data_IF_725146430240
#
_entry.id   IF_725146430240
#
_cell.length_a   1.000
_cell.length_b   1.000
_cell.length_c   1.000
_cell.angle_alpha   90.00
_cell.angle_beta   90.00
_cell.angle_gamma   90.00
#
_symmetry.space_group_name_H-M   'P 1'
#
loop_
_entity.id
_entity.type
_entity.pdbx_description
1 polymer ?
#
# COMPACT_ATOMS: atom_id res chain seq x y z
N UNK A 1 -1.82 18.90 -26.52
CA UNK A 1 -1.17 17.35 -26.64
C UNK A 1 -0.52 17.34 -25.31
N UNK A 2 -0.74 16.95 -24.65
CA UNK A 2 -0.28 17.21 -23.21
C UNK A 2 -0.14 15.59 -22.90
N UNK A 3 -0.96 14.90 -23.47
CA UNK A 3 -1.44 13.73 -22.55
C UNK A 3 -0.28 12.44 -22.83
N UNK A 4 0.77 12.63 -24.21
CA UNK A 4 2.05 11.77 -24.52
C UNK A 4 2.60 11.55 -23.90
N UNK A 5 3.24 12.61 -23.29
CA UNK A 5 4.20 13.31 -21.95
C UNK A 5 4.26 12.33 -21.24
N UNK A 6 2.96 12.78 -20.32
CA UNK A 6 2.28 11.77 -19.05
C UNK A 6 2.22 9.97 -19.51
N UNK A 7 2.07 9.82 -20.54
CA UNK A 7 2.29 8.28 -20.65
C UNK A 7 3.48 7.46 -20.95
N UNK A 8 4.53 8.20 -21.38
CA UNK A 8 5.68 8.36 -21.74
C UNK A 8 7.06 7.77 -20.18
N UNK A 9 6.49 8.70 -18.96
CA UNK A 9 6.68 9.02 -17.93
C UNK A 9 6.55 7.95 -17.15
N UNK A 10 4.95 7.13 -17.47
CA UNK A 10 4.67 6.53 -16.44
C UNK A 10 5.46 4.86 -16.75
N UNK A 11 5.21 4.64 -18.37
CA UNK A 11 5.97 3.55 -18.55
C UNK A 11 7.72 3.46 -18.50
N UNK A 12 8.20 4.69 -18.25
CA UNK A 12 10.19 4.73 -17.20
C UNK A 12 9.90 3.93 -16.08
N UNK A 13 9.20 4.84 -15.48
CA UNK A 13 8.56 4.36 -13.79
C UNK A 13 8.38 2.33 -14.07
N UNK A 14 7.74 2.01 -14.81
CA UNK A 14 7.32 0.52 -14.62
C UNK A 14 8.71 -0.27 -15.22
N UNK A 15 8.98 0.43 -16.31
CA UNK A 15 10.61 -0.68 -16.59
C UNK A 15 11.43 -0.49 -15.64
N UNK A 16 11.79 0.57 -14.61
CA UNK A 16 12.84 0.24 -13.66
C UNK A 16 12.12 -0.44 -13.03
N UNK A 17 10.68 -1.01 -12.57
CA UNK A 17 10.63 -1.94 -11.51
C UNK A 17 11.03 -3.14 -12.24
N UNK A 18 10.48 -3.70 -13.36
CA UNK A 18 11.09 -5.07 -14.14
C UNK A 18 12.41 -4.71 -13.63
N UNK A 19 13.24 -4.34 -14.02
CA UNK A 19 14.54 -4.14 -14.10
C UNK A 19 15.07 -4.36 -12.63
N UNK A 20 14.61 -4.05 -11.55
CA UNK A 20 14.79 -4.37 -10.44
C UNK A 20 14.40 -5.09 -10.10
N UNK A 21 13.39 -5.80 -9.98
CA UNK A 21 13.10 -6.99 -9.23
C UNK A 21 13.41 -8.51 -9.62
N UNK A 22 14.30 -8.21 -11.43
CA UNK A 22 15.22 -9.94 -11.80
C UNK A 22 16.33 -9.68 -10.96
N UNK A 23 17.02 -8.88 -10.05
CA UNK A 23 17.96 -8.82 -8.87
C UNK A 23 17.92 -9.49 -7.83
N UNK A 24 16.65 -9.50 -7.49
CA UNK A 24 15.89 -9.83 -5.61
C UNK A 24 15.11 -11.07 -5.65
N UNK A 25 14.76 -11.51 -6.17
CA UNK A 25 14.30 -13.11 -6.69
C UNK A 25 14.71 -14.29 -6.53
N UNK A 26 15.75 -14.60 -5.98
CA UNK A 26 16.26 -16.04 -6.11
C UNK A 26 15.89 -16.50 -4.62
N UNK A 27 15.42 -15.55 -3.36
CA UNK A 27 14.74 -16.62 -2.48
C UNK A 27 13.71 -15.66 -2.27
N UNK A 28 12.34 -16.77 -2.73
CA UNK A 28 12.47 -18.03 -1.41
C UNK A 28 11.67 -18.95 -2.20
N UNK A 29 12.05 -20.09 -2.21
CA UNK A 29 11.38 -21.51 -2.55
C UNK A 29 11.44 -22.51 -1.48
N UNK A 30 10.78 -21.86 -0.48
CA UNK A 30 9.63 -23.20 0.51
C UNK A 30 9.29 -22.55 1.69
N UNK A 31 8.30 -22.39 1.56
CA UNK A 31 6.67 -22.59 2.41
C UNK A 31 5.59 -23.28 2.37
N UNK A 32 5.54 -23.95 0.97
CA UNK A 32 4.28 -24.79 1.03
C UNK A 32 4.49 -26.24 2.08
N UNK A 33 3.48 -25.76 3.21
CA UNK A 33 3.12 -26.99 3.70
C UNK A 33 2.71 -26.72 5.20
N UNK A 34 1.75 -27.04 5.91
CA UNK A 34 0.91 -27.37 6.79
C UNK A 34 0.57 -26.23 7.36
N UNK A 35 -0.92 -25.48 7.82
CA UNK A 35 -1.43 -25.05 8.57
C UNK A 35 -3.03 -25.23 8.65
N UNK A 36 -3.78 -25.85 7.74
CA UNK A 36 -5.20 -26.07 7.57
C UNK A 36 -5.76 -26.18 8.73
N UNK A 37 -5.90 -26.15 10.46
CA UNK A 37 -5.88 -26.32 11.29
C UNK A 37 -6.75 -24.85 12.32
N UNK A 38 -6.72 -23.52 12.18
CA UNK A 38 -6.18 -22.54 13.20
C UNK A 38 -7.32 -21.42 12.65
N UNK A 39 -7.95 -22.11 11.86
CA UNK A 39 -9.15 -20.63 11.34
C UNK A 39 -10.51 -20.52 11.86
N UNK A 40 -10.95 -20.90 12.85
CA UNK A 40 -12.39 -20.63 13.19
C UNK A 40 -11.93 -20.24 14.80
N UNK A 41 -11.59 -19.35 15.52
CA UNK A 41 -11.17 -18.89 16.85
C UNK A 41 -10.20 -17.69 17.12
N UNK A 42 -10.13 -16.73 16.26
CA UNK A 42 -9.46 -14.93 17.04
C UNK A 42 -10.77 -13.75 16.74
N UNK A 43 -12.03 -13.95 16.53
CA UNK A 43 -12.68 -12.73 17.06
C UNK A 43 -12.59 -12.13 18.45
N UNK A 44 -12.02 -11.02 18.23
CA UNK A 44 -12.15 -10.45 19.82
C UNK A 44 -10.79 -10.95 20.94
N UNK A 45 -10.24 -9.82 21.02
CA UNK A 45 -9.15 -9.61 22.17
C UNK A 45 -7.81 -10.03 21.12
N UNK A 46 -7.45 -9.24 20.72
CA UNK A 46 -5.58 -8.96 20.46
C UNK A 46 -5.41 -7.36 20.82
N UNK A 47 -5.90 -6.95 22.35
CA UNK A 47 -5.33 -5.90 22.96
C UNK A 47 -3.87 -6.33 23.51
N UNK A 48 -2.64 -5.72 23.12
CA UNK A 48 -1.67 -5.25 24.15
C UNK A 48 -0.44 -6.87 23.87
N UNK A 49 -0.22 -6.85 22.95
CA UNK A 49 1.29 -7.43 22.98
C UNK A 49 2.06 -6.72 22.16
N UNK A 50 3.22 -5.71 22.13
CA UNK A 50 4.10 -5.22 21.70
C UNK A 50 4.36 -5.41 20.26
N UNK A 51 3.54 -4.20 19.66
CA UNK A 51 3.67 -3.93 17.92
C UNK A 51 2.04 -4.19 17.67
N UNK A 52 1.70 -2.85 17.09
CA UNK A 52 0.49 -3.60 16.43
C UNK A 52 0.80 -4.34 15.23
N UNK A 53 -0.47 -5.33 14.48
CA UNK A 53 -0.29 -5.62 13.74
C UNK A 53 0.52 -5.40 12.68
N UNK A 54 0.06 -3.78 12.01
CA UNK A 54 0.83 -3.04 11.05
C UNK A 54 2.06 -2.86 11.40
N UNK A 55 2.82 -2.87 12.52
CA UNK A 55 4.07 -2.48 12.50
C UNK A 55 4.50 -3.95 12.29
N UNK A 56 4.52 -5.07 12.39
CA UNK A 56 4.80 -6.55 11.89
C UNK A 56 4.93 -6.89 10.22
N UNK A 57 4.26 -5.69 9.64
CA UNK A 57 4.55 -5.42 7.75
C UNK A 57 5.35 -5.15 7.69
N UNK A 58 6.47 -6.26 7.02
CA UNK A 58 7.69 -5.73 6.45
C UNK A 58 7.71 -6.20 4.78
N UNK A 59 6.71 -6.19 4.18
CA UNK A 59 6.31 -6.68 2.64
C UNK A 59 6.00 -5.03 2.38
N UNK A 60 6.70 -4.31 1.38
CA UNK A 60 6.30 -3.00 1.10
C UNK A 60 4.87 -3.08 -0.22
N UNK A 61 4.45 -4.29 -1.09
CA UNK A 61 3.11 -4.22 -1.35
C UNK A 61 2.15 -4.66 -0.77
N UNK A 62 2.29 -5.35 0.51
CA UNK A 62 1.14 -5.61 1.46
C UNK A 62 0.86 -4.43 1.94
N UNK A 63 1.97 -3.45 2.50
CA UNK A 63 2.03 -2.30 3.02
C UNK A 63 1.07 -1.17 2.00
N UNK A 64 1.39 -1.21 0.62
CA UNK A 64 1.00 -0.52 -0.40
C UNK A 64 -0.76 -1.08 -0.35
N UNK A 65 -0.79 -2.55 -0.56
CA UNK A 65 -2.17 -2.53 -0.71
C UNK A 65 -3.21 -2.30 0.54
N UNK A 66 -2.47 -2.46 1.95
CA UNK A 66 -3.00 -1.89 2.86
C UNK A 66 -4.00 -0.46 2.89
N UNK A 67 -2.64 0.54 2.78
CA UNK A 67 -2.85 1.81 2.26
C UNK A 67 -4.10 2.10 1.01
N UNK A 68 -4.46 1.84 -0.14
CA UNK A 68 -4.76 1.53 -1.12
C UNK A 68 -6.37 1.19 -0.51
N UNK A 69 -6.19 0.16 0.00
CA UNK A 69 -7.98 -0.51 0.56
C UNK A 69 -8.30 0.65 1.64
N UNK A 70 -7.89 1.18 2.24
CA UNK A 70 -8.26 1.81 3.41
C UNK A 70 -8.29 3.14 2.99
N UNK A 71 -7.72 4.31 2.20
CA UNK A 71 -8.19 5.06 1.48
C UNK A 71 -9.38 5.54 1.43
N UNK A 72 -10.35 4.11 0.69
CA UNK A 72 -11.20 3.74 0.02
C UNK A 72 -12.01 3.97 1.22
N UNK A 73 -11.80 3.08 2.24
CA UNK A 73 -13.02 2.47 2.91
C UNK A 73 -12.76 3.93 4.00
N UNK A 74 -12.53 4.99 4.31
CA UNK A 74 -12.18 6.20 4.91
C UNK A 74 -13.25 7.07 4.46
N UNK A 75 -13.96 6.84 2.81
CA UNK A 75 -15.05 7.68 2.35
C UNK A 75 -16.64 6.77 2.62
N UNK A 76 -16.67 5.73 1.51
CA UNK A 76 -17.78 4.85 1.97
C UNK A 76 -17.61 3.42 1.79
N UNK A 77 -18.27 2.29 1.73
CA UNK A 77 -18.04 1.08 1.39
C UNK A 77 -17.07 1.25 -0.24
N UNK A 78 -16.24 0.07 -0.40
CA UNK A 78 -15.44 0.25 -1.24
C UNK A 78 -16.51 -0.69 -2.64
N UNK A 79 -16.66 -0.03 -3.32
CA UNK A 79 -17.06 0.10 -5.12
C UNK A 79 -16.11 -1.30 -5.85
N UNK A 80 -17.18 -1.95 -6.54
CA UNK A 80 -16.39 -2.69 -7.66
C UNK A 80 -15.18 -2.28 -8.39
N UNK A 81 -15.67 -0.26 -8.89
CA UNK A 81 -14.77 0.15 -10.03
C UNK A 81 -13.19 0.27 -8.78
N UNK A 82 -13.34 1.03 -7.51
CA UNK A 82 -12.64 0.87 -6.88
C UNK A 82 -11.59 -0.61 -6.03
N UNK A 83 -12.36 -1.52 -6.18
CA UNK A 83 -12.03 -3.01 -5.72
C UNK A 83 -11.03 -3.15 -7.38
N UNK A 84 -11.42 -2.91 -8.19
CA UNK A 84 -11.28 -3.57 -9.57
C UNK A 84 -9.77 -2.70 -10.06
N UNK A 85 -9.43 -1.86 -9.69
CA UNK A 85 -8.45 -0.50 -9.60
C UNK A 85 -7.28 -1.07 -8.43
N UNK A 86 -7.85 -0.94 -7.44
CA UNK A 86 -6.14 -1.67 -7.02
C UNK A 86 -5.95 -3.13 -7.01
N UNK A 87 -6.95 -4.12 -7.91
CA UNK A 87 -6.80 -5.01 -8.22
C UNK A 87 -5.72 -4.78 -9.69
N UNK A 88 -5.72 -3.89 -10.31
CA UNK A 88 -4.82 -3.72 -11.54
C UNK A 88 -3.82 -2.94 -10.86
N UNK A 89 -3.68 -2.21 -10.08
CA UNK A 89 -2.58 -1.60 -9.66
C UNK A 89 -1.53 -3.11 -8.63
N UNK A 90 -1.70 -3.74 -7.93
CA UNK A 90 -1.69 -5.03 -7.50
C UNK A 90 -0.89 -5.84 -8.68
N UNK A 91 -1.58 -6.22 -9.58
CA UNK A 91 -1.25 -6.91 -10.81
C UNK A 91 -0.26 -6.32 -11.54
N UNK A 92 -0.24 -4.38 -11.53
CA UNK A 92 0.59 -4.06 -12.75
C UNK A 92 0.46 -2.82 -12.00
N UNK A 93 1.31 -1.81 -11.48
CA UNK A 93 2.59 -2.20 -11.62
C UNK A 93 3.30 -2.70 -10.23
N UNK A 94 2.65 -2.90 -9.29
CA UNK A 94 3.00 -3.92 -8.33
C UNK A 94 3.46 -5.39 -8.22
N UNK A 95 3.27 -5.81 -9.69
CA UNK A 95 3.80 -7.32 -10.02
C UNK A 95 3.44 -8.16 -9.14
N UNK A 96 2.39 -8.33 -8.65
CA UNK A 96 1.87 -9.03 -7.15
C UNK A 96 1.44 -10.73 -8.17
N UNK A 97 2.09 -11.49 -7.94
CA UNK A 97 1.90 -12.92 -8.48
C UNK A 97 -0.06 -13.29 -8.37
N UNK A 98 -0.32 -12.68 -6.98
CA UNK A 98 -1.78 -13.63 -6.84
C UNK A 98 -2.49 -12.25 -6.18
N UNK A 99 -3.03 -10.97 -6.90
CA UNK A 99 -3.68 -9.78 -6.70
C UNK A 99 -4.70 -10.03 -5.68
N UNK A 100 -5.39 -11.04 -5.65
CA UNK A 100 -6.94 -11.19 -5.19
C UNK A 100 -6.36 -12.34 -3.82
N UNK A 101 -5.44 -12.40 -3.48
CA UNK A 101 -4.85 -13.21 -1.92
C UNK A 101 -4.55 -11.94 -1.42
N UNK A 102 -3.54 -11.11 -2.27
CA UNK A 102 -2.87 -10.18 -0.91
C UNK A 102 -3.92 -9.24 -0.67
N UNK A 103 -5.16 -8.76 -1.67
CA UNK A 103 -5.91 -7.88 -1.53
C UNK A 103 -6.97 -8.76 -0.22
N UNK A 104 -7.04 -9.75 -0.30
CA UNK A 104 -7.65 -10.48 1.21
C UNK A 104 -7.14 -10.40 2.15
N UNK A 105 -5.71 -10.47 1.91
CA UNK A 105 -4.70 -10.38 3.39
C UNK A 105 -4.94 -8.77 3.55
N UNK A 106 -4.66 -7.81 2.91
CA UNK A 106 -4.75 -6.16 3.13
C UNK A 106 -6.06 -6.20 4.07
N UNK A 107 -7.36 -7.18 3.76
CA UNK A 107 -8.31 -6.66 4.70
C UNK A 107 -8.52 -6.92 6.07
N UNK A 108 -7.38 -7.99 6.45
CA UNK A 108 -7.09 -8.01 8.02
C UNK A 108 -7.15 -7.11 8.35
N UNK A 109 -5.77 -5.79 7.78
CA UNK A 109 -5.38 -4.94 8.32
C UNK A 109 -6.31 -3.53 8.52
N UNK A 110 -7.38 -3.75 7.79
CA UNK A 110 -8.17 -2.47 7.28
C UNK A 110 -9.50 -2.57 8.62
N UNK A 111 -10.28 -1.03 8.13
CA UNK A 111 -11.59 -1.31 9.11
C UNK A 111 -12.13 -0.12 8.38
N UNK A 112 -13.37 -0.09 8.08
CA UNK A 112 -14.43 0.68 7.85
C UNK A 112 -14.55 1.98 9.12
N UNK A 113 -14.74 3.29 8.16
CA UNK A 113 -14.47 4.48 9.03
C UNK A 113 -13.20 4.35 9.88
N UNK A 114 -12.63 3.98 9.69
CA UNK A 114 -11.37 4.25 10.59
C UNK A 114 -10.04 4.87 10.30
N UNK A 115 -9.88 6.04 10.74
CA UNK A 115 -9.45 7.11 10.40
C UNK A 115 -8.03 6.67 9.52
N UNK A 116 -7.44 7.39 8.18
CA UNK A 116 -6.53 6.68 7.70
C UNK A 116 -5.17 6.95 7.86
N UNK A 117 -4.82 7.48 9.04
CA UNK A 117 -3.60 8.01 9.51
C UNK A 117 -3.27 6.60 10.41
N UNK A 118 -4.57 6.11 11.43
CA UNK A 118 -3.93 5.13 11.96
C UNK A 118 -3.08 3.87 11.51
N UNK A 119 -3.74 3.58 10.14
CA UNK A 119 -2.94 3.34 9.30
C UNK A 119 -1.78 3.31 8.52
N UNK A 120 -1.76 4.25 8.26
CA UNK A 120 -0.83 5.17 6.99
C UNK A 120 0.55 4.87 8.22
N UNK A 121 0.22 5.07 9.27
CA UNK A 121 1.26 5.91 10.30
C UNK A 121 2.34 5.17 10.51
N UNK A 122 1.91 3.73 10.89
CA UNK A 122 2.91 3.07 11.39
C UNK A 122 3.57 2.47 10.11
N UNK A 123 3.57 2.58 8.83
CA UNK A 123 3.77 2.14 7.45
C UNK A 123 4.34 2.91 6.84
N UNK A 124 4.97 4.19 6.74
CA UNK A 124 5.52 5.35 6.58
C UNK A 124 6.88 5.09 6.86
N UNK A 125 7.77 4.07 8.03
CA UNK A 125 9.10 4.46 8.09
C UNK A 125 9.53 2.88 7.51
N UNK A 126 8.49 1.55 6.83
CA UNK A 126 8.68 0.69 6.18
C UNK A 126 8.43 1.48 4.66
N UNK A 127 8.15 2.19 4.15
CA UNK A 127 7.88 2.61 2.83
C UNK A 127 9.08 3.61 2.51
N UNK A 128 9.31 4.18 3.64
CA UNK A 128 10.89 5.57 3.37
C UNK A 128 11.82 4.87 3.51
N UNK A 129 12.12 3.37 3.81
CA UNK A 129 13.13 2.47 3.95
C UNK A 129 13.48 1.99 2.89
N UNK A 130 12.26 1.40 2.33
CA UNK A 130 12.51 0.49 1.33
C UNK A 130 12.23 1.09 -0.32
N UNK A 131 11.43 2.40 -0.80
CA UNK A 131 11.25 3.30 -1.48
C UNK A 131 12.33 4.67 -1.50
N UNK A 132 12.77 4.60 -2.79
CA UNK A 132 13.48 6.15 -3.17
C UNK A 132 12.00 7.22 -3.16
N UNK A 133 12.50 8.28 -3.55
CA UNK A 133 11.64 9.68 -3.54
C UNK A 133 10.96 9.51 -4.76
N UNK A 134 11.29 8.83 -5.85
CA UNK A 134 10.52 8.61 -7.13
C UNK A 134 9.18 7.66 -7.05
N UNK A 135 9.57 6.65 -6.45
CA UNK A 135 8.90 5.57 -6.36
C UNK A 135 7.70 5.99 -4.83
N UNK A 136 8.13 6.31 -3.95
CA UNK A 136 7.15 7.10 -3.01
C UNK A 136 5.81 8.12 -3.46
N UNK A 137 6.43 8.86 -4.52
CA UNK A 137 5.69 9.81 -5.86
C UNK A 137 4.49 9.08 -6.58
N UNK A 138 5.40 7.75 -7.20
CA UNK A 138 4.41 7.19 -7.65
C UNK A 138 3.34 6.15 -6.75
N UNK A 139 3.54 5.53 -5.87
CA UNK A 139 2.74 5.50 -4.66
C UNK A 139 1.91 6.09 -4.21
N UNK A 140 2.59 7.47 -4.00
CA UNK A 140 1.30 8.66 -3.83
C UNK A 140 0.17 8.69 -5.08
N UNK A 141 0.64 8.34 -6.26
CA UNK A 141 -0.25 9.16 -7.40
C UNK A 141 -1.58 7.65 -7.64
N UNK A 142 -1.13 6.21 -7.36
CA UNK A 142 -1.79 5.21 -7.26
C UNK A 142 -2.49 5.88 -6.24
N UNK A 143 -2.45 5.90 -4.86
CA UNK A 143 -3.43 6.22 -3.61
C UNK A 143 -4.44 7.16 -4.21
N UNK A 144 -3.78 8.15 -4.51
CA UNK A 144 -5.06 9.15 -5.63
C UNK A 144 -5.90 8.55 -7.00
N UNK A 145 -5.38 7.97 -7.37
CA UNK A 145 -6.07 7.31 -8.51
C UNK A 145 -7.00 6.01 -8.09
N UNK A 146 -6.51 5.21 -6.70
CA UNK A 146 -7.48 4.69 -6.19
C UNK A 146 -9.04 5.14 -5.44
N UNK A 147 -8.73 6.25 -4.77
CA UNK A 147 -9.43 7.26 -3.99
C UNK A 147 -10.42 7.92 -5.08
N UNK A 148 -9.85 8.11 -6.59
CA UNK A 148 -10.74 8.98 -7.58
C UNK A 148 -11.20 7.76 -8.20
N UNK A 149 -11.53 6.53 -8.15
CA UNK A 149 -11.53 5.60 -8.97
C UNK A 149 -12.96 5.68 -9.03
N UNK A 150 -14.59 5.80 -8.47
CA UNK A 150 -15.46 5.73 -8.61
C UNK A 150 -16.11 7.52 -8.44
N UNK A 151 -15.59 8.08 -7.72
CA UNK A 151 -16.22 9.25 -7.59
C UNK A 151 -14.59 9.89 -7.20
N UNK A 152 -15.01 11.45 -7.28
CA UNK A 152 -13.99 12.80 -7.03
C UNK A 152 -13.70 12.43 -5.18
N UNK A 153 -12.56 11.94 -5.09
CA UNK A 153 -12.14 11.88 -3.60
C UNK A 153 -13.10 13.28 -2.39
N UNK A 154 -13.31 12.34 -1.47
CA UNK A 154 -13.86 13.06 -0.74
C UNK A 154 -13.18 13.62 0.54
N UNK A 155 -13.63 14.85 0.90
CA UNK A 155 -12.95 15.94 2.20
C UNK A 155 -11.95 15.02 2.72
N UNK A 156 -12.31 14.29 3.65
CA UNK A 156 -11.74 12.89 4.46
C UNK A 156 -10.64 12.40 3.94
N UNK A 157 -10.59 11.84 2.44
CA UNK A 157 -9.46 11.27 1.56
C UNK A 157 -8.93 12.36 1.45
N UNK A 158 -9.08 13.36 1.27
CA UNK A 158 -8.16 14.47 -0.20
C UNK A 158 -7.58 15.18 1.45
N UNK A 159 -8.19 15.38 3.11
CA UNK A 159 -7.23 15.33 4.07
C UNK A 159 -6.29 14.34 4.35
N UNK A 160 -6.34 13.08 4.30
CA UNK A 160 -5.51 12.59 4.14
C UNK A 160 -4.96 11.66 3.35
N UNK A 161 -4.90 12.12 2.41
CA UNK A 161 -3.98 11.91 0.96
C UNK A 161 -2.73 13.28 1.21
N UNK A 162 -3.41 14.64 1.35
CA UNK A 162 -2.59 15.87 1.59
C UNK A 162 -1.29 15.29 2.94
N UNK A 163 -2.08 14.74 4.30
CA UNK A 163 -1.40 14.44 5.55
C UNK A 163 -0.73 13.39 4.93
N UNK A 164 -0.77 12.37 4.15
CA UNK A 164 0.28 11.18 3.86
C UNK A 164 1.15 11.68 3.20
N UNK A 165 1.11 12.58 1.88
CA UNK A 165 2.16 13.25 1.04
C UNK A 165 3.05 14.10 1.60
N UNK A 166 2.50 14.84 2.71
CA UNK A 166 3.79 15.41 3.41
C UNK A 166 4.48 14.49 4.61
N UNK A 167 4.30 13.46 4.60
CA UNK A 167 4.72 12.56 5.81
C UNK A 167 5.49 11.10 4.92
N UNK A 168 4.84 11.27 3.69
CA UNK A 168 5.91 9.89 3.05
C UNK A 168 6.89 10.77 2.40
N UNK A 169 6.59 12.16 1.24
CA UNK A 169 7.77 12.43 0.91
C UNK A 169 8.70 13.16 1.75
N UNK A 170 8.41 13.69 3.18
CA UNK A 170 9.59 14.07 3.87
C UNK A 170 10.59 13.43 3.41
N UNK A 171 11.79 14.41 3.34
CA UNK A 171 13.13 14.06 3.53
C UNK A 171 13.47 13.61 4.76
N UNK A 172 14.60 12.96 4.60
CA UNK A 172 15.31 12.04 5.77
C UNK A 172 15.01 12.91 6.93
N UNK A 173 14.55 12.45 8.09
CA UNK A 173 14.20 13.17 9.43
C UNK A 173 16.32 13.43 9.75
N UNK A 174 16.25 14.81 10.14
CA UNK A 174 17.75 15.21 10.52
C UNK A 174 18.09 14.68 11.61
N UNK A 175 17.49 13.99 12.41
CA UNK A 175 17.84 13.11 13.97
C UNK A 175 18.76 11.77 13.74
N UNK A 176 18.74 11.51 11.78
CA UNK A 176 19.81 10.30 11.40
C UNK A 176 20.87 10.61 10.90
N UNK A 177 21.06 12.21 10.06
CA UNK A 177 22.08 12.26 9.90
C UNK A 177 22.94 13.49 11.14
N UNK A 178 22.86 13.13 12.68
CA UNK A 178 23.91 13.96 13.46
C UNK A 178 24.02 12.75 14.64
N UNK A 179 24.38 11.65 13.40
CA UNK A 179 24.99 10.42 14.66
C UNK A 179 25.87 9.94 13.04
#
# INVERSE_FOLDING_TARGET
>A
MPFLLAATALIVGVLFWVLRMHRVSRDLKELDRDTKGLQLRAGGLSTSIIGTPLQRVDDVRLAAAILMLQIVRTGSPITAAERSRILGFLAHPLEVANPAAMLDRAWGYTAERWPFSLVADPLIPLLRAHLTEAERTELFTMLTAVAGAHSPPGELQREALVRLRKRLLAGPTALAAAR
#
